data_IF_061159728739
#
_entry.id   IF_061159728739
#
_cell.length_a   1.000
_cell.length_b   1.000
_cell.length_c   1.000
_cell.angle_alpha   90.00
_cell.angle_beta   90.00
_cell.angle_gamma   90.00
#
_symmetry.space_group_name_H-M   'P 1'
#
loop_
_entity.id
_entity.type
_entity.pdbx_description
1 polymer ?
#
# COMPACT_ATOMS: atom_id res chain seq x y z
N UNK A 1 20.34 5.53 -1.51
CA UNK A 1 19.66 4.51 -2.01
C UNK A 1 18.25 4.94 -2.79
N UNK A 2 17.96 5.51 -3.88
CA UNK A 2 16.93 6.48 -4.06
C UNK A 2 16.28 4.99 -4.78
N UNK A 3 15.79 3.83 -3.52
CA UNK A 3 15.24 2.68 -4.09
C UNK A 3 14.04 2.91 -4.35
N UNK A 4 13.90 2.69 -6.20
CA UNK A 4 12.96 2.23 -6.61
C UNK A 4 11.19 2.25 -6.73
N UNK A 5 10.88 3.26 -5.94
CA UNK A 5 9.24 3.16 -5.25
C UNK A 5 9.26 4.42 -6.32
N UNK A 6 8.87 4.76 -7.45
CA UNK A 6 8.19 5.67 -8.17
C UNK A 6 7.12 6.89 -7.41
N UNK A 7 7.53 8.04 -8.00
CA UNK A 7 6.29 9.16 -7.23
C UNK A 7 4.42 7.87 -6.64
N UNK A 8 4.51 6.94 -7.53
CA UNK A 8 3.09 6.93 -7.42
C UNK A 8 2.72 5.50 -6.39
N UNK A 9 4.11 5.06 -6.18
CA UNK A 9 3.85 4.13 -4.65
C UNK A 9 4.04 4.87 -3.78
N UNK A 10 5.20 6.16 -3.32
CA UNK A 10 4.88 6.51 -1.77
C UNK A 10 3.48 7.39 -2.04
N UNK A 11 3.21 7.80 -3.21
CA UNK A 11 1.90 8.59 -2.98
C UNK A 11 0.74 7.50 -2.29
N UNK A 12 1.34 6.44 -3.22
CA UNK A 12 -0.40 5.31 -2.67
C UNK A 12 0.10 4.67 -0.97
N UNK A 13 1.64 5.08 -0.24
CA UNK A 13 1.65 4.50 0.74
C UNK A 13 1.19 5.92 1.64
N UNK A 14 1.68 6.98 1.11
CA UNK A 14 0.65 7.87 2.20
C UNK A 14 -0.61 8.18 2.14
N UNK A 15 -1.62 7.62 0.62
CA UNK A 15 -3.27 7.64 1.09
C UNK A 15 -3.69 5.98 1.76
N UNK A 16 -3.02 5.11 2.02
CA UNK A 16 -3.14 4.03 2.34
C UNK A 16 -2.95 4.14 3.78
N UNK A 17 -2.09 5.04 4.42
CA UNK A 17 -1.84 5.24 5.80
C UNK A 17 -2.56 6.16 6.06
N UNK A 18 -2.69 7.31 5.38
CA UNK A 18 -4.00 8.56 5.99
C UNK A 18 -5.15 7.44 6.54
N UNK A 19 -5.40 6.85 5.49
CA UNK A 19 -6.72 5.89 5.76
C UNK A 19 -6.85 4.70 7.07
N UNK A 20 -5.49 4.78 7.99
CA UNK A 20 -5.68 3.93 9.00
C UNK A 20 -5.30 2.52 8.30
N UNK A 21 -4.16 2.42 6.97
CA UNK A 21 -3.88 1.11 6.21
C UNK A 21 -3.06 0.76 6.85
N UNK A 22 -2.50 -0.59 5.65
CA UNK A 22 -1.20 -0.98 5.31
C UNK A 22 -1.47 -1.36 3.97
N UNK A 23 -0.28 -1.19 3.28
CA UNK A 23 0.44 -1.34 1.78
C UNK A 23 1.39 -2.17 1.76
N UNK A 24 1.78 -3.42 1.49
CA UNK A 24 2.53 -4.11 1.19
C UNK A 24 3.00 -4.19 -0.65
N UNK A 25 4.38 -4.12 -1.25
CA UNK A 25 4.90 -4.21 -2.46
C UNK A 25 5.96 -5.69 -2.13
N UNK A 26 5.64 -6.31 -3.41
CA UNK A 26 6.52 -6.91 -3.81
C UNK A 26 7.34 -6.83 -4.77
N UNK A 27 8.78 -7.06 -5.48
CA UNK A 27 8.89 -7.98 -6.97
C UNK A 27 8.35 -9.19 -7.15
N UNK A 28 7.78 -10.03 -8.10
CA UNK A 28 7.61 -11.01 -8.36
C UNK A 28 8.03 -11.59 -9.27
N UNK A 29 8.34 -13.14 -9.69
CA UNK A 29 8.94 -13.04 -11.14
C UNK A 29 8.28 -12.71 -12.57
N UNK A 30 7.15 -12.80 -12.39
CA UNK A 30 6.10 -12.37 -13.60
C UNK A 30 5.96 -10.63 -13.33
N UNK A 31 6.32 -9.86 -12.39
CA UNK A 31 6.42 -8.44 -12.46
C UNK A 31 6.37 -7.87 -10.47
N UNK A 32 5.45 -7.09 -10.56
CA UNK A 32 5.47 -6.22 -9.30
C UNK A 32 3.54 -6.69 -8.58
N UNK A 33 4.19 -7.33 -7.23
CA UNK A 33 2.53 -7.49 -6.47
C UNK A 33 2.25 -6.57 -5.39
N UNK A 34 1.25 -6.19 -5.01
CA UNK A 34 0.20 -5.40 -4.57
C UNK A 34 -0.37 -5.85 -3.48
N UNK A 35 -0.34 -5.78 -2.29
CA UNK A 35 -1.52 -5.64 -1.48
C UNK A 35 -1.56 -4.29 -0.34
N UNK A 36 -2.99 -4.50 0.40
CA UNK A 36 -3.58 -3.70 1.08
C UNK A 36 -4.32 -3.66 1.85
N UNK A 37 -4.42 -3.25 3.09
CA UNK A 37 -6.11 -3.33 4.18
C UNK A 37 -6.24 -1.98 4.58
N UNK A 38 -7.29 -2.11 4.78
CA UNK A 38 -7.99 -0.56 5.23
C UNK A 38 -8.58 -1.21 6.79
N UNK A 39 -8.94 -0.62 7.67
CA UNK A 39 -9.93 -0.65 8.27
C UNK A 39 -11.34 -0.45 7.64
N UNK A 40 -11.69 -1.45 8.29
CA UNK A 40 -13.76 -0.90 7.95
C UNK A 40 -14.81 -0.67 9.17
N UNK A 41 -14.58 0.67 8.66
CA UNK A 41 -15.44 1.59 9.45
C UNK A 41 -16.86 1.08 9.45
N UNK A 42 -17.66 0.30 8.54
CA UNK A 42 -18.84 -0.49 8.93
C UNK A 42 -19.08 -2.24 9.96
N UNK A 43 -18.22 -2.10 11.09
CA UNK A 43 -17.90 -3.17 11.91
C UNK A 43 -18.34 -2.49 13.56
N UNK A 44 -19.30 -1.56 13.49
CA UNK A 44 -20.08 -0.91 14.46
C UNK A 44 -21.37 -2.08 14.55
N UNK A 45 -21.18 -2.74 15.90
CA UNK A 45 -22.06 -3.99 16.42
C UNK A 45 -22.81 -3.29 17.47
#
# INVERSE_FOLDING_TARGET
>A
MGDGLGLGLAVSYAIIHELGGQLTAENHAEGARFWFSLPNDFLET
#
